data_IF_679180547143
#
_entry.id   IF_679180547143
#
_cell.length_a   1.000
_cell.length_b   1.000
_cell.length_c   1.000
_cell.angle_alpha   90.00
_cell.angle_beta   90.00
_cell.angle_gamma   90.00
#
_symmetry.space_group_name_H-M   'P 1'
#
loop_
_entity.id
_entity.type
_entity.pdbx_description
1 polymer ?
#
# COMPACT_ATOMS: atom_id res chain seq x y z
N UNK A 1 7.06 45.50 0.92
CA UNK A 1 5.30 44.61 0.72
C UNK A 1 5.43 44.20 -0.50
N UNK A 2 5.06 43.15 -0.17
CA UNK A 2 4.70 42.26 -1.91
C UNK A 2 3.71 42.69 -2.66
N UNK A 3 3.98 43.21 -3.63
CA UNK A 3 2.98 43.76 -4.59
C UNK A 3 1.61 42.98 -5.29
N UNK A 4 0.26 43.33 -3.84
CA UNK A 4 -0.83 42.78 -4.25
C UNK A 4 -1.23 42.67 -5.57
N UNK A 5 -1.59 41.18 -6.62
CA UNK A 5 -1.64 41.14 -7.48
C UNK A 5 -3.66 41.05 -7.54
N UNK A 6 -3.97 42.28 -8.77
CA UNK A 6 -5.17 42.22 -8.73
C UNK A 6 -5.78 41.46 -9.35
N UNK A 7 -6.12 39.98 -8.88
CA UNK A 7 -7.13 39.58 -9.72
C UNK A 7 -8.21 39.17 -9.96
N UNK A 8 -8.70 39.28 -10.89
CA UNK A 8 -9.99 39.29 -11.80
C UNK A 8 -10.89 37.89 -11.37
N UNK A 9 -11.93 38.23 -11.21
CA UNK A 9 -12.88 37.04 -10.72
C UNK A 9 -13.65 36.11 -12.01
N UNK A 10 -13.15 35.05 -12.22
CA UNK A 10 -13.47 34.19 -13.43
C UNK A 10 -14.98 33.33 -13.15
N UNK A 11 -15.20 33.00 -11.45
CA UNK A 11 -16.32 32.26 -11.24
C UNK A 11 -16.26 32.45 -10.27
N UNK A 12 -17.24 32.98 -8.86
CA UNK A 12 -16.99 32.43 -7.67
C UNK A 12 -18.30 31.16 -6.89
N UNK A 13 -17.96 30.79 -5.96
CA UNK A 13 -18.59 30.31 -4.91
C UNK A 13 -19.09 28.70 -5.84
N UNK A 14 -18.46 28.16 -6.67
CA UNK A 14 -19.39 26.91 -7.81
C UNK A 14 -18.90 25.80 -7.00
N UNK A 15 -19.70 24.82 -7.12
CA UNK A 15 -19.66 23.57 -7.25
C UNK A 15 -18.27 22.86 -7.53
N UNK A 16 -17.70 21.86 -7.27
CA UNK A 16 -16.46 20.96 -7.11
C UNK A 16 -16.72 20.93 -8.89
N UNK A 17 -17.53 20.17 -9.53
CA UNK A 17 -17.81 19.84 -10.83
C UNK A 17 -17.94 20.98 -11.59
N UNK A 18 -18.64 21.71 -11.49
CA UNK A 18 -18.62 23.21 -12.31
C UNK A 18 -17.50 23.80 -12.43
N UNK A 19 -16.22 23.86 -11.06
CA UNK A 19 -14.93 24.26 -11.26
C UNK A 19 -14.13 23.29 -12.13
N UNK A 20 -14.22 22.11 -11.96
CA UNK A 20 -13.71 21.70 -12.57
C UNK A 20 -13.48 21.86 -14.38
N UNK A 21 -15.22 21.33 -14.88
CA UNK A 21 -15.56 21.58 -16.06
C UNK A 21 -14.59 23.51 -16.77
N UNK A 22 -14.65 24.50 -15.44
CA UNK A 22 -14.49 26.14 -15.86
C UNK A 22 -13.01 25.17 -16.30
N UNK A 23 -12.25 25.06 -15.32
CA UNK A 23 -10.02 24.68 -15.19
C UNK A 23 -10.45 24.54 -16.57
N UNK A 24 -10.81 23.15 -16.97
CA UNK A 24 -10.41 22.26 -18.00
C UNK A 24 -11.11 23.03 -19.28
N UNK A 25 -11.82 24.03 -19.57
CA UNK A 25 -12.06 24.55 -20.65
C UNK A 25 -11.15 26.17 -20.47
N UNK A 26 -10.00 26.24 -19.50
CA UNK A 26 -9.25 26.45 -19.94
C UNK A 26 -8.01 26.66 -20.57
N UNK A 27 -7.03 27.17 -20.89
CA UNK A 27 -5.41 26.45 -21.68
C UNK A 27 -4.93 26.23 -20.84
N UNK A 28 -4.32 24.96 -21.19
CA UNK A 28 -3.28 24.09 -20.18
C UNK A 28 -2.26 24.41 -19.19
N UNK A 29 -2.59 24.50 -17.92
CA UNK A 29 -2.01 24.73 -17.14
C UNK A 29 -1.71 23.98 -15.77
N UNK A 30 -0.76 24.24 -14.84
CA UNK A 30 -0.12 23.77 -14.06
C UNK A 30 -0.27 24.44 -12.72
N UNK A 31 -0.37 23.62 -11.30
CA UNK A 31 -0.39 24.32 -9.94
C UNK A 31 0.95 24.03 -9.74
N UNK A 32 1.27 25.06 -9.54
CA UNK A 32 2.54 25.54 -8.94
C UNK A 32 2.75 25.97 -7.54
N UNK A 33 2.01 25.98 -6.80
CA UNK A 33 1.94 26.15 -5.00
C UNK A 33 0.47 26.20 -4.88
N UNK A 34 0.62 25.13 -3.88
CA UNK A 34 -0.73 24.80 -2.72
C UNK A 34 -0.57 24.83 -1.45
N UNK A 35 -2.07 25.29 -0.92
CA UNK A 35 -1.02 25.53 0.60
C UNK A 35 -2.91 25.48 1.37
N UNK A 36 -2.85 25.00 2.59
CA UNK A 36 -4.44 25.20 3.32
C UNK A 36 -4.11 26.69 4.06
N UNK A 37 -5.42 27.21 3.94
CA UNK A 37 -5.63 28.36 4.99
C UNK A 37 -6.86 28.53 5.50
N UNK A 38 -6.65 29.13 6.83
CA UNK A 38 -8.42 29.18 7.26
C UNK A 38 -9.42 29.86 6.08
N UNK A 39 -10.58 29.14 6.55
CA UNK A 39 -11.42 29.72 5.53
C UNK A 39 -12.09 30.79 5.97
N UNK A 40 -12.05 31.94 4.81
CA UNK A 40 -12.74 33.29 5.02
C UNK A 40 -13.73 32.94 4.14
N UNK A 41 -14.54 32.21 3.55
CA UNK A 41 -15.69 31.89 2.93
C UNK A 41 -16.72 31.51 3.75
N UNK A 42 -16.59 31.01 4.62
CA UNK A 42 -17.49 30.28 5.73
C UNK A 42 -17.45 31.21 6.96
N UNK A 43 -18.37 31.74 7.24
CA UNK A 43 -18.65 32.60 8.59
C UNK A 43 -19.31 31.98 9.88
N UNK A 44 -19.24 30.50 10.16
CA UNK A 44 -19.72 30.06 11.22
C UNK A 44 -18.59 28.56 11.17
N UNK A 45 -17.89 28.24 10.87
CA UNK A 45 -17.19 27.29 11.13
C UNK A 45 -15.37 27.31 10.61
N UNK A 46 -14.94 26.82 11.66
CA UNK A 46 -12.97 26.64 11.80
C UNK A 46 -12.52 25.52 10.82
N UNK A 47 -13.00 25.79 9.94
CA UNK A 47 -12.39 24.70 8.30
C UNK A 47 -11.17 25.84 7.74
N UNK A 48 -10.37 24.91 6.58
CA UNK A 48 -9.57 25.27 6.05
C UNK A 48 -9.73 25.52 4.58
N UNK A 49 -9.39 26.35 3.86
CA UNK A 49 -9.52 26.24 2.31
C UNK A 49 -7.83 25.92 1.70
N UNK A 50 -7.99 25.33 0.51
CA UNK A 50 -7.18 25.21 -0.20
C UNK A 50 -7.20 26.28 -1.35
N UNK A 51 -5.69 26.58 -1.51
CA UNK A 51 -5.06 27.70 -1.84
C UNK A 51 -4.40 27.08 -3.02
N UNK A 52 -4.52 27.28 -4.21
CA UNK A 52 -3.75 26.42 -5.32
C UNK A 52 -3.26 28.19 -6.41
N UNK A 53 -1.98 28.32 -6.66
CA UNK A 53 -1.85 29.05 -7.97
C UNK A 53 -1.34 28.54 -9.00
N UNK A 54 -1.73 28.58 -9.97
CA UNK A 54 -1.76 28.19 -11.84
C UNK A 54 -0.94 29.35 -12.63
N UNK A 55 0.07 28.15 -13.43
CA UNK A 55 0.53 29.00 -14.30
C UNK A 55 0.63 28.21 -15.84
N UNK A 56 0.73 28.98 -16.92
CA UNK A 56 0.36 28.70 -18.15
C UNK A 56 1.20 27.77 -18.42
N UNK A 57 1.14 26.58 -19.13
CA UNK A 57 1.65 26.17 -19.60
C UNK A 57 1.21 25.29 -21.02
N UNK A 58 0.63 26.10 -21.87
CA UNK A 58 -0.08 26.14 -23.02
C UNK A 58 1.57 25.68 -23.85
N UNK A 59 1.39 25.13 -24.89
CA UNK A 59 2.36 25.04 -26.14
C UNK A 59 2.28 26.25 -26.99
N UNK A 60 0.91 26.33 -27.25
CA UNK A 60 0.86 27.34 -27.88
C UNK A 60 1.29 28.87 -27.95
N UNK A 61 0.96 28.99 -26.33
CA UNK A 61 1.81 30.28 -25.69
C UNK A 61 3.32 30.37 -25.46
N UNK A 62 3.62 29.49 -25.86
CA UNK A 62 5.53 29.06 -25.26
C UNK A 62 6.17 28.71 -27.17
N UNK A 63 5.22 28.69 -27.82
CA UNK A 63 5.61 28.83 -29.42
C UNK A 63 5.62 30.55 -29.64
N UNK A 64 4.81 31.57 -29.35
CA UNK A 64 4.47 32.67 -29.74
C UNK A 64 5.70 33.62 -29.25
N UNK A 65 6.31 32.94 -28.08
CA UNK A 65 7.18 33.73 -27.02
C UNK A 65 7.93 33.37 -26.72
N UNK A 66 9.52 33.21 -26.78
CA UNK A 66 10.55 33.11 -25.72
C UNK A 66 10.39 33.44 -24.45
N UNK A 67 9.50 34.21 -23.75
CA UNK A 67 9.52 34.65 -22.71
C UNK A 67 7.82 34.21 -21.75
N UNK A 68 7.82 33.64 -20.66
CA UNK A 68 7.24 32.92 -20.10
C UNK A 68 6.09 33.94 -19.96
N UNK A 69 4.80 32.71 -20.22
CA UNK A 69 3.40 33.27 -20.46
C UNK A 69 2.98 34.26 -19.57
N UNK A 70 2.28 35.88 -19.23
CA UNK A 70 2.14 36.24 -18.09
C UNK A 70 0.60 36.01 -17.45
N UNK A 71 -0.18 34.82 -18.18
CA UNK A 71 -1.13 34.47 -17.27
C UNK A 71 -0.88 33.82 -15.77
N UNK A 72 -1.57 34.21 -15.06
CA UNK A 72 -1.86 33.55 -13.82
C UNK A 72 -3.21 32.60 -13.68
N UNK A 73 -3.15 31.62 -13.01
CA UNK A 73 -4.65 31.34 -12.17
C UNK A 73 -4.42 31.38 -10.55
N UNK A 74 -5.81 31.31 -10.01
CA UNK A 74 -5.90 30.86 -8.66
C UNK A 74 -6.90 30.51 -8.17
N UNK A 75 -7.26 28.94 -7.49
CA UNK A 75 -8.37 28.56 -6.99
C UNK A 75 -8.14 28.70 -5.54
N UNK A 76 -9.75 28.43 -4.94
CA UNK A 76 -10.09 28.77 -3.72
C UNK A 76 -11.04 27.61 -3.47
N UNK A 77 -10.49 26.68 -3.04
CA UNK A 77 -11.65 25.78 -2.70
C UNK A 77 -11.96 25.44 -1.12
N UNK A 78 -13.51 25.88 -0.53
CA UNK A 78 -13.45 25.20 0.73
C UNK A 78 -13.41 23.67 0.84
N UNK A 79 -12.88 23.10 1.74
CA UNK A 79 -12.44 21.41 1.95
C UNK A 79 -13.62 20.84 2.89
N UNK A 80 -14.68 21.58 3.06
CA UNK A 80 -15.87 21.56 4.37
C UNK A 80 -16.85 21.24 3.01
N UNK A 81 -17.49 22.30 2.15
CA UNK A 81 -18.62 22.73 1.42
C UNK A 81 -18.67 22.27 0.04
N UNK A 82 -17.04 21.98 0.10
CA UNK A 82 -16.14 21.46 -1.60
C UNK A 82 -16.73 23.04 -2.80
N UNK A 83 -17.04 23.69 -2.38
CA UNK A 83 -16.64 25.26 -3.32
C UNK A 83 -16.12 25.87 -3.53
N UNK A 84 -15.76 26.07 -5.03
CA UNK A 84 -14.45 26.54 -5.42
C UNK A 84 -14.59 27.78 -5.81
N UNK A 85 -13.86 28.86 -5.59
CA UNK A 85 -13.54 29.75 -6.74
C UNK A 85 -12.26 30.04 -7.38
N UNK A 86 -12.78 30.56 -8.65
CA UNK A 86 -11.49 30.71 -9.40
C UNK A 86 -11.53 32.10 -9.79
N UNK A 87 -10.14 32.60 -10.32
CA UNK A 87 -9.69 33.60 -10.32
C UNK A 87 -8.37 33.87 -11.67
N UNK A 88 -8.39 34.88 -12.48
CA UNK A 88 -7.47 34.92 -13.41
C UNK A 88 -6.33 36.55 -13.06
N UNK A 89 -5.47 36.34 -14.09
CA UNK A 89 -4.67 37.84 -13.94
C UNK A 89 -3.75 37.64 -15.27
N UNK A 90 -3.47 38.74 -15.88
CA UNK A 90 -2.90 38.93 -16.84
C UNK A 90 -3.56 38.52 -18.05
N UNK A 91 -2.40 37.97 -19.13
CA UNK A 91 -2.94 37.54 -20.47
C UNK A 91 -2.44 36.34 -21.06
N UNK A 92 -3.05 35.45 -21.86
CA UNK A 92 -2.19 34.65 -22.51
C UNK A 92 -1.46 35.09 -23.52
N UNK A 93 -0.21 34.52 -23.78
CA UNK A 93 0.63 35.40 -24.94
C UNK A 93 -0.18 35.12 -26.72
N UNK A 94 -0.55 33.94 -26.11
CA UNK A 94 -1.54 33.55 -27.85
C UNK A 94 -2.68 33.52 -27.84
N UNK A 95 -3.75 34.56 -28.49
CA UNK A 95 -4.77 34.48 -28.35
C UNK A 95 -5.08 32.72 -29.22
N UNK A 96 -4.61 31.74 -29.83
CA UNK A 96 -5.05 30.17 -30.40
C UNK A 96 -4.98 29.28 -28.99
N UNK A 97 -6.15 28.58 -29.25
CA UNK A 97 -6.42 27.85 -28.33
C UNK A 97 -6.07 26.73 -28.60
N UNK A 98 -5.26 25.65 -27.40
CA UNK A 98 -4.90 24.51 -27.55
C UNK A 98 -5.49 23.67 -27.16
N UNK A 99 -5.06 22.26 -27.39
CA UNK A 99 -6.21 21.39 -27.39
C UNK A 99 -6.71 21.33 -25.83
N UNK A 100 -7.56 20.77 -25.13
CA UNK A 100 -8.39 20.66 -23.98
C UNK A 100 -7.47 20.18 -23.02
N UNK A 101 -7.41 20.49 -21.73
CA UNK A 101 -6.55 19.61 -21.17
C UNK A 101 -7.74 18.37 -21.24
N UNK A 102 -7.06 17.14 -21.11
CA UNK A 102 -7.65 15.39 -21.25
C UNK A 102 -8.16 15.54 -19.74
N UNK A 103 -9.74 15.72 -19.97
CA UNK A 103 -10.81 15.83 -18.25
C UNK A 103 -10.18 14.03 -17.69
N UNK A 104 -9.78 14.05 -16.92
CA UNK A 104 -9.47 13.03 -16.18
C UNK A 104 -11.13 13.18 -15.60
N UNK A 105 -11.90 11.87 -15.93
CA UNK A 105 -13.43 11.55 -16.29
C UNK A 105 -12.98 11.35 -14.12
N UNK A 106 -13.92 12.23 -13.56
CA UNK A 106 -14.20 12.63 -11.77
C UNK A 106 -14.56 11.03 -11.54
N UNK A 107 -15.38 10.20 -12.59
CA UNK A 107 -15.84 8.93 -11.90
C UNK A 107 -14.98 7.68 -11.66
N UNK A 108 -13.35 7.95 -11.86
CA UNK A 108 -12.74 7.12 -11.77
C UNK A 108 -11.72 7.09 -9.86
N UNK A 109 -12.30 7.67 -9.51
CA UNK A 109 -11.95 8.41 -8.09
C UNK A 109 -13.59 7.78 -7.42
N UNK A 110 -14.43 7.72 -7.80
CA UNK A 110 -15.82 7.02 -6.99
C UNK A 110 -15.68 5.51 -6.58
N UNK A 111 -14.74 4.83 -6.73
CA UNK A 111 -14.48 3.10 -6.85
C UNK A 111 -13.61 3.79 -5.49
N UNK A 112 -12.92 4.37 -5.00
CA UNK A 112 -12.55 4.57 -3.64
C UNK A 112 -13.49 5.13 -2.49
N UNK A 113 -13.96 4.41 -1.57
CA UNK A 113 -14.95 4.71 -0.36
C UNK A 113 -13.93 5.91 -0.18
N UNK A 114 -15.23 7.23 0.02
CA UNK A 114 -15.12 8.12 0.49
C UNK A 114 -15.92 7.81 2.00
N UNK A 115 -15.74 7.22 2.42
CA UNK A 115 -15.58 7.28 4.24
C UNK A 115 -14.89 5.95 5.33
N UNK A 116 -13.95 6.52 5.82
CA UNK A 116 -13.20 6.01 7.46
C UNK A 116 -14.43 4.97 8.24
N UNK A 117 -15.54 4.48 7.82
CA UNK A 117 -16.34 3.74 8.40
C UNK A 117 -16.12 2.09 7.84
N UNK A 118 -15.51 1.23 9.02
CA UNK A 118 -14.67 -0.36 8.68
C UNK A 118 -15.87 -0.86 8.45
N UNK A 119 -15.74 -1.47 6.90
CA UNK A 119 -16.49 -2.30 6.18
C UNK A 119 -17.02 -3.39 6.83
N UNK A 120 -18.33 -3.74 6.71
CA UNK A 120 -19.03 -5.23 7.55
C UNK A 120 -18.49 -6.14 6.78
N UNK A 121 -18.17 -6.90 7.51
CA UNK A 121 -17.17 -8.53 6.75
C UNK A 121 -18.06 -8.93 5.62
N UNK A 122 -17.21 -8.86 4.72
CA UNK A 122 -17.90 -9.89 3.38
C UNK A 122 -18.40 -11.30 3.62
N UNK A 123 -20.33 -11.51 4.47
CA UNK A 123 -20.52 -12.49 4.09
C UNK A 123 -20.51 -13.68 2.65
N UNK A 124 -19.93 -14.69 2.59
CA UNK A 124 -19.80 -15.16 1.49
C UNK A 124 -21.24 -15.53 0.72
N UNK A 125 -21.61 -14.90 -0.41
CA UNK A 125 -22.24 -15.32 -1.54
C UNK A 125 -23.16 -14.54 -2.15
N UNK A 126 -21.84 -13.20 -2.80
CA UNK A 126 -22.86 -12.10 -3.70
C UNK A 126 -21.37 -12.42 -4.53
N UNK A 127 -21.71 -13.23 -5.94
CA UNK A 127 -21.38 -12.69 -6.91
C UNK A 127 -21.39 -11.66 -8.02
N UNK A 128 -20.62 -10.53 -7.70
CA UNK A 128 -20.86 -8.94 -7.85
C UNK A 128 -20.91 -9.31 -9.05
N UNK A 129 -21.95 -9.37 -10.67
CA UNK A 129 -21.42 -9.18 -11.52
C UNK A 129 -20.36 -7.51 -12.05
N UNK A 130 -19.09 -7.96 -12.79
CA UNK A 130 -18.73 -6.83 -13.01
C UNK A 130 -19.07 -6.30 -13.95
N UNK A 131 -20.40 -5.11 -13.27
CA UNK A 131 -21.19 -4.02 -14.22
C UNK A 131 -20.01 -3.98 -15.62
N UNK A 132 -20.43 -4.39 -16.57
CA UNK A 132 -19.87 -4.12 -17.35
C UNK A 132 -19.85 -2.90 -17.97
N UNK A 133 -18.81 -2.25 -17.96
CA UNK A 133 -17.97 -0.95 -18.57
C UNK A 133 -18.61 -0.46 -19.92
N UNK A 134 -19.55 -0.21 -19.73
CA UNK A 134 -20.16 0.52 -21.22
C UNK A 134 -19.89 1.89 -21.57
N UNK A 135 -18.51 1.90 -21.94
CA UNK A 135 -17.46 3.10 -22.13
C UNK A 135 -17.72 2.83 -23.20
N UNK A 136 -17.39 3.84 -24.60
CA UNK A 136 -17.09 3.99 -25.73
C UNK A 136 -15.19 3.93 -25.80
N UNK A 137 -14.58 2.91 -26.16
CA UNK A 137 -13.06 2.42 -26.12
C UNK A 137 -12.22 3.50 -26.60
N UNK A 138 -12.79 4.17 -27.38
CA UNK A 138 -12.20 5.42 -27.59
C UNK A 138 -12.17 7.00 -26.61
N UNK A 139 -12.98 6.63 -25.34
CA UNK A 139 -13.15 7.73 -24.39
C UNK A 139 -11.92 7.20 -23.27
N UNK A 140 -11.30 5.71 -23.60
CA UNK A 140 -10.52 5.37 -22.44
C UNK A 140 -9.12 6.09 -22.67
N UNK A 141 -8.89 6.98 -21.28
CA UNK A 141 -7.52 7.09 -21.25
C UNK A 141 -6.18 5.88 -21.53
N UNK A 142 -5.49 6.20 -21.90
CA UNK A 142 -4.66 5.16 -22.19
C UNK A 142 -4.03 4.45 -21.14
N UNK A 143 -3.17 3.47 -20.88
CA UNK A 143 -3.22 2.89 -19.84
C UNK A 143 -1.94 2.78 -19.73
N UNK A 144 -0.89 3.87 -19.95
CA UNK A 144 0.07 4.39 -19.75
C UNK A 144 -0.14 5.43 -18.80
N UNK A 145 -1.41 6.41 -19.49
CA UNK A 145 -1.73 7.69 -18.10
C UNK A 145 -2.22 7.04 -17.13
N UNK A 146 -3.70 6.19 -17.03
CA UNK A 146 -3.68 5.45 -15.50
C UNK A 146 -2.40 5.22 -14.83
N UNK A 147 -1.57 4.13 -15.26
CA UNK A 147 -0.41 3.95 -14.69
C UNK A 147 0.06 4.42 -14.19
N UNK A 148 0.50 5.96 -14.66
CA UNK A 148 1.37 6.92 -14.33
C UNK A 148 0.80 7.81 -13.14
N UNK A 149 -0.56 7.89 -13.10
CA UNK A 149 -1.36 8.38 -12.15
C UNK A 149 -1.84 7.58 -11.18
N UNK A 150 -1.26 6.47 -11.27
CA UNK A 150 -1.61 5.70 -9.62
C UNK A 150 -0.31 5.35 -9.41
N UNK A 151 0.51 5.27 -10.12
CA UNK A 151 2.25 5.29 -9.88
C UNK A 151 2.61 6.50 -9.00
N UNK A 152 2.10 7.70 -9.31
CA UNK A 152 1.90 9.14 -9.02
C UNK A 152 1.60 9.20 -7.78
N UNK A 153 0.15 8.75 -7.69
CA UNK A 153 -0.54 8.93 -6.48
C UNK A 153 0.28 7.91 -5.37
N UNK A 154 0.60 6.88 -5.75
CA UNK A 154 1.40 5.61 -4.72
C UNK A 154 2.37 6.37 -4.54
N UNK A 155 3.09 6.39 -5.11
CA UNK A 155 4.47 7.63 -4.44
C UNK A 155 4.59 8.77 -3.69
N UNK A 156 3.50 9.37 -3.78
CA UNK A 156 3.11 10.32 -2.95
C UNK A 156 2.47 10.26 -1.94
N UNK A 157 1.26 9.49 -1.39
CA UNK A 157 0.19 9.17 -0.22
C UNK A 157 0.55 7.75 0.29
N UNK A 158 1.14 6.64 -0.58
CA UNK A 158 0.99 5.45 0.17
C UNK A 158 2.45 5.41 0.45
N UNK A 159 3.54 6.53 0.65
CA UNK A 159 4.83 5.88 0.72
C UNK A 159 5.53 4.77 -0.03
N UNK A 160 4.84 4.38 -1.26
CA UNK A 160 5.55 3.81 -2.56
C UNK A 160 7.01 3.80 -2.80
N UNK A 161 7.42 3.56 -2.44
CA UNK A 161 8.85 3.55 -2.73
C UNK A 161 9.95 2.01 -2.87
N UNK A 162 10.27 1.55 -4.07
CA UNK A 162 11.25 0.77 -3.73
C UNK A 162 13.18 0.46 -3.03
N UNK A 163 12.69 1.26 -1.82
CA UNK A 163 13.93 1.31 -0.95
C UNK A 163 14.08 0.18 -0.07
N UNK A 164 14.62 -0.31 -0.77
CA UNK A 164 15.13 -2.18 0.07
C UNK A 164 16.17 -1.76 0.53
N UNK A 165 17.17 -0.70 0.20
CA UNK A 165 17.85 -0.13 1.67
C UNK A 165 17.93 0.01 3.05
N UNK A 166 16.65 1.07 2.75
CA UNK A 166 15.59 1.74 4.01
C UNK A 166 15.31 0.30 4.53
N UNK A 167 14.63 -0.48 4.15
CA UNK A 167 14.13 -1.87 4.41
C UNK A 167 15.14 -2.54 5.17
N UNK A 168 15.99 -3.02 4.69
CA UNK A 168 17.45 -3.99 4.90
C UNK A 168 18.01 -2.73 6.48
N UNK A 169 18.27 -1.52 6.82
CA UNK A 169 18.01 -0.95 7.50
C UNK A 169 17.49 -0.81 8.63
N UNK A 170 16.37 -1.05 8.39
CA UNK A 170 14.92 -1.13 9.66
C UNK A 170 14.99 -2.70 10.29
N UNK A 171 14.81 -3.74 9.11
CA UNK A 171 14.78 -5.19 9.38
C UNK A 171 16.57 -5.20 9.84
N UNK A 172 17.79 -4.61 10.31
CA UNK A 172 18.64 -5.12 10.59
C UNK A 172 19.07 -4.23 11.71
N UNK A 173 18.17 -2.86 12.38
CA UNK A 173 18.21 -2.22 13.54
C UNK A 173 17.17 -2.63 14.18
N UNK A 174 15.61 -3.99 13.91
CA UNK A 174 15.19 -4.24 14.63
C UNK A 174 15.11 -5.94 15.06
N UNK A 175 17.06 -6.53 14.32
CA UNK A 175 16.76 -8.08 14.28
C UNK A 175 16.98 -8.57 15.72
N UNK A 176 16.54 -9.85 15.88
CA UNK A 176 16.70 -10.28 17.33
C UNK A 176 18.06 -10.62 17.45
N UNK A 177 18.76 -10.02 18.80
CA UNK A 177 19.70 -10.46 19.31
C UNK A 177 19.45 -10.55 21.07
N UNK A 178 18.24 -11.24 21.32
CA UNK A 178 18.20 -12.09 22.27
C UNK A 178 18.04 -10.96 23.73
N UNK A 179 17.88 -10.45 23.61
CA UNK A 179 17.60 -9.69 24.88
C UNK A 179 16.29 -9.13 24.64
N UNK A 180 15.57 -8.99 23.69
CA UNK A 180 14.12 -8.19 23.72
C UNK A 180 13.39 -8.52 24.65
N UNK A 181 12.86 -7.45 25.23
CA UNK A 181 11.28 -8.05 26.32
C UNK A 181 10.24 -8.85 25.72
N UNK A 182 9.69 -9.61 26.33
CA UNK A 182 8.95 -10.51 26.31
C UNK A 182 7.78 -10.12 25.12
N UNK A 183 7.33 -8.94 24.85
CA UNK A 183 6.39 -8.35 24.13
C UNK A 183 7.10 -7.72 23.11
N UNK A 184 8.04 -7.10 23.08
CA UNK A 184 8.89 -6.13 21.99
C UNK A 184 8.80 -6.83 20.33
N UNK A 185 8.19 -6.75 19.59
CA UNK A 185 8.44 -7.60 18.37
C UNK A 185 10.08 -7.27 17.78
N UNK A 186 10.49 -8.15 17.16
CA UNK A 186 11.51 -8.59 16.45
C UNK A 186 11.41 -8.89 15.18
N UNK A 187 12.43 -8.49 14.44
CA UNK A 187 13.11 -9.24 12.79
C UNK A 187 13.65 -10.71 13.05
N UNK A 188 13.50 -11.63 12.33
CA UNK A 188 14.78 -12.23 11.76
C UNK A 188 14.08 -13.41 10.66
N UNK A 189 15.33 -14.27 10.27
CA UNK A 189 15.56 -14.96 8.96
C UNK A 189 16.06 -16.18 8.58
N UNK A 190 16.23 -16.34 7.86
CA UNK A 190 17.04 -17.78 7.67
C UNK A 190 18.21 -17.77 7.15
N UNK A 191 18.94 -17.03 6.17
CA UNK A 191 20.40 -16.87 6.38
C UNK A 191 20.93 -15.90 6.94
N UNK A 192 22.04 -16.09 7.44
CA UNK A 192 23.06 -14.79 8.01
C UNK A 192 23.92 -14.99 7.28
N UNK A 193 24.79 -13.79 7.26
CA UNK A 193 26.29 -13.97 7.08
C UNK A 193 27.46 -13.98 7.89
N UNK A 194 28.28 -13.81 7.96
CA UNK A 194 29.22 -14.39 8.03
C UNK A 194 29.62 -13.24 9.41
N UNK A 195 29.23 -12.12 9.32
CA UNK A 195 29.19 -11.02 10.30
C UNK A 195 27.79 -10.95 11.10
N UNK A 196 26.98 -12.20 10.94
CA UNK A 196 25.79 -12.28 11.57
C UNK A 196 24.34 -11.25 11.40
N UNK A 197 24.42 -10.66 10.65
CA UNK A 197 23.25 -10.28 9.82
C UNK A 197 22.68 -10.75 9.11
N UNK A 198 21.34 -10.67 9.08
CA UNK A 198 20.85 -10.94 8.31
C UNK A 198 20.67 -11.16 6.82
N UNK A 199 20.63 -11.94 6.21
CA UNK A 199 20.12 -12.37 4.61
C UNK A 199 19.03 -11.93 4.00
N UNK A 200 18.21 -10.92 3.73
CA UNK A 200 17.21 -10.23 3.38
C UNK A 200 16.85 -11.19 2.07
N UNK A 201 17.75 -11.25 0.78
CA UNK A 201 17.44 -11.17 -0.25
C UNK A 201 16.85 -9.55 -0.85
N UNK A 202 16.74 -9.99 -2.14
CA UNK A 202 15.87 -8.43 -2.85
C UNK A 202 14.83 -8.86 -3.83
N UNK A 203 14.34 -10.50 -3.75
CA UNK A 203 13.33 -10.68 -4.19
C UNK A 203 13.48 -11.59 -5.19
N UNK A 204 14.48 -11.58 -5.94
CA UNK A 204 14.86 -12.23 -7.20
C UNK A 204 14.54 -13.84 -6.84
N UNK A 205 14.67 -14.25 -8.27
CA UNK A 205 14.42 -15.93 -8.14
C UNK A 205 15.59 -16.51 -7.65
N UNK A 206 16.74 -15.67 -7.43
CA UNK A 206 17.97 -16.83 -7.36
C UNK A 206 18.25 -15.87 -6.11
N UNK A 207 17.17 -15.08 -5.46
CA UNK A 207 17.65 -14.42 -4.19
C UNK A 207 16.63 -14.26 -3.30
N UNK A 208 15.79 -15.03 -3.22
CA UNK A 208 14.34 -14.77 -2.31
C UNK A 208 14.62 -14.35 -0.93
N UNK A 209 13.36 -13.13 -1.14
CA UNK A 209 13.34 -12.19 0.14
C UNK A 209 12.70 -13.10 0.74
N UNK A 210 12.75 -13.05 2.64
CA UNK A 210 12.89 -13.46 3.35
C UNK A 210 12.55 -12.81 4.76
N UNK A 211 11.89 -12.26 5.26
CA UNK A 211 11.49 -11.61 6.76
C UNK A 211 10.50 -11.83 7.59
N UNK A 212 10.82 -12.48 8.49
CA UNK A 212 10.39 -13.16 10.06
C UNK A 212 9.92 -12.19 11.03
N UNK A 213 8.58 -11.61 11.40
CA UNK A 213 8.58 -11.05 12.55
C UNK A 213 8.07 -11.75 13.70
N UNK A 214 8.21 -11.97 14.66
CA UNK A 214 7.56 -12.17 15.82
C UNK A 214 8.19 -11.20 17.31
N UNK A 215 7.44 -11.74 18.45
CA UNK A 215 7.71 -11.58 19.77
C UNK A 215 7.90 -12.85 20.43
N UNK A 216 8.86 -12.60 21.57
CA UNK A 216 9.55 -13.67 22.75
C UNK A 216 7.96 -14.54 23.42
N UNK A 217 7.01 -13.46 23.50
CA UNK A 217 5.61 -14.22 23.92
C UNK A 217 5.11 -15.26 23.27
N UNK A 218 4.95 -14.82 21.79
CA UNK A 218 4.29 -15.38 20.51
C UNK A 218 5.14 -16.65 20.62
N UNK A 219 6.11 -16.79 20.29
CA UNK A 219 7.26 -17.80 20.04
C UNK A 219 6.75 -18.94 21.60
N UNK A 220 7.11 -18.51 22.76
CA UNK A 220 6.95 -18.80 23.64
C UNK A 220 5.21 -20.03 24.03
N UNK A 221 3.94 -19.72 23.36
CA UNK A 221 3.19 -20.18 22.60
C UNK A 221 2.95 -21.56 22.23
N UNK A 222 4.03 -22.03 21.71
CA UNK A 222 4.69 -23.34 20.89
C UNK A 222 5.35 -24.17 22.09
N UNK A 223 5.33 -23.57 23.38
CA UNK A 223 5.77 -24.06 24.50
C UNK A 223 4.78 -25.48 25.09
N UNK A 224 3.35 -25.59 24.54
CA UNK A 224 2.27 -26.10 25.16
C UNK A 224 2.75 -27.31 24.58
N UNK A 225 2.03 -28.97 24.83
CA UNK A 225 2.78 -30.27 24.75
C UNK A 225 2.15 -30.72 23.02
N UNK A 226 3.14 -30.88 22.23
CA UNK A 226 3.44 -31.38 20.46
C UNK A 226 1.71 -31.62 20.29
N UNK A 227 0.94 -32.95 20.79
CA UNK A 227 -0.27 -33.59 20.56
C UNK A 227 -1.75 -32.40 21.43
N UNK A 228 -1.28 -31.55 21.17
CA UNK A 228 -1.94 -30.40 22.21
C UNK A 228 -2.57 -29.32 21.05
N UNK A 229 -1.56 -29.28 19.75
CA UNK A 229 -1.73 -28.43 18.56
C UNK A 229 -1.85 -28.59 17.42
N UNK A 230 -2.17 -27.98 16.69
CA UNK A 230 -1.64 -28.11 14.74
C UNK A 230 -0.93 -27.22 14.36
N UNK A 231 0.11 -27.04 14.05
CA UNK A 231 1.03 -25.64 13.46
C UNK A 231 0.54 -25.21 12.25
N UNK A 232 -0.42 -24.02 12.05
CA UNK A 232 -1.29 -24.09 11.15
C UNK A 232 -0.02 -23.18 10.16
N UNK A 233 -0.15 -22.93 8.67
CA UNK A 233 0.17 -21.72 7.99
C UNK A 233 -0.46 -21.49 7.28
N UNK A 234 -0.43 -20.43 6.74
CA UNK A 234 -1.53 -19.96 5.45
C UNK A 234 -0.68 -18.25 5.02
N UNK A 235 -1.71 -18.51 3.84
CA UNK A 235 -0.66 -17.08 3.18
C UNK A 235 -1.66 -16.16 3.32
N UNK A 236 -1.47 -15.65 3.60
CA UNK A 236 -2.73 -13.94 3.38
C UNK A 236 -2.05 -13.36 2.06
N UNK A 237 -2.75 -12.50 1.25
CA UNK A 237 -2.18 -12.07 0.00
C UNK A 237 -3.30 -10.78 0.59
N UNK A 238 -2.08 -9.77 0.15
CA UNK A 238 -2.45 -8.49 -0.52
C UNK A 238 -2.09 -7.77 0.95
N UNK A 239 -0.85 -7.23 1.05
CA UNK A 239 -0.32 -5.63 1.56
C UNK A 239 0.45 -4.83 0.97
N UNK A 240 1.04 -4.93 -0.18
CA UNK A 240 2.10 -4.28 -0.80
C UNK A 240 2.43 -4.24 -2.10
N UNK A 241 3.30 -3.68 -2.67
CA UNK A 241 2.82 -3.24 -3.71
C UNK A 241 3.84 -4.23 -4.94
N UNK A 242 4.38 -4.95 -4.16
CA UNK A 242 5.34 -6.26 -4.93
C UNK A 242 4.53 -7.36 -4.84
N UNK A 243 3.29 -7.53 -4.28
CA UNK A 243 2.45 -8.77 -4.37
C UNK A 243 3.35 -9.56 -3.55
N UNK A 244 4.31 -9.10 -2.67
CA UNK A 244 4.73 -9.95 -1.37
C UNK A 244 3.97 -10.57 -0.40
N UNK A 245 3.49 -12.84 -0.86
CA UNK A 245 2.61 -12.82 0.65
C UNK A 245 2.98 -12.67 1.55
N UNK A 246 2.18 -12.24 2.68
CA UNK A 246 2.15 -12.86 3.96
C UNK A 246 2.08 -13.99 4.64
N UNK A 247 3.11 -14.89 4.66
CA UNK A 247 2.81 -16.11 5.56
C UNK A 247 2.60 -16.11 6.77
N UNK A 248 1.37 -16.52 7.23
CA UNK A 248 1.00 -16.05 8.44
C UNK A 248 1.17 -17.47 9.48
N UNK A 249 2.02 -17.46 10.25
CA UNK A 249 2.21 -19.17 11.20
C UNK A 249 1.85 -19.06 12.80
N UNK A 250 1.02 -19.90 13.08
CA UNK A 250 0.31 -19.89 14.02
C UNK A 250 -0.02 -21.30 14.80
N UNK A 251 -0.56 -21.07 16.03
CA UNK A 251 -1.00 -22.74 16.83
C UNK A 251 -3.03 -22.53 16.50
N UNK A 252 -3.10 -24.14 15.93
CA UNK A 252 -4.60 -23.99 16.09
C UNK A 252 -4.51 -24.96 17.23
N UNK A 253 -5.43 -24.64 18.34
CA UNK A 253 -5.95 -25.49 19.52
C UNK A 253 -6.82 -26.37 19.83
N UNK A 254 -6.80 -27.08 20.71
CA UNK A 254 -8.39 -28.12 20.71
C UNK A 254 -9.90 -27.40 20.67
N UNK A 255 -9.68 -26.16 21.10
CA UNK A 255 -11.39 -25.25 20.78
C UNK A 255 -11.25 -24.77 19.53
N UNK A 256 -9.94 -24.87 18.56
CA UNK A 256 -10.03 -24.12 17.13
C UNK A 256 -9.96 -22.98 17.10
N UNK A 257 -9.66 -22.28 17.69
CA UNK A 257 -8.66 -20.69 18.58
C UNK A 257 -7.48 -21.22 17.89
N UNK A 258 -7.44 -19.86 16.77
CA UNK A 258 -6.03 -19.92 16.13
C UNK A 258 -4.91 -18.86 16.91
N UNK A 259 -3.79 -19.05 16.95
CA UNK A 259 -2.73 -18.38 18.16
C UNK A 259 -1.52 -17.76 16.84
N UNK A 260 -1.36 -16.42 16.65
CA UNK A 260 -0.19 -16.03 16.02
C UNK A 260 0.75 -16.55 16.64
N UNK A 261 1.96 -17.01 16.45
CA UNK A 261 3.60 -17.28 16.06
C UNK A 261 4.27 -16.52 15.74
N UNK A 262 4.28 -16.15 14.40
CA UNK A 262 5.25 -15.47 13.52
C UNK A 262 4.29 -15.27 12.45
N UNK A 263 5.05 -13.93 11.74
CA UNK A 263 4.74 -13.72 10.31
C UNK A 263 6.12 -13.55 9.47
N UNK A 264 5.66 -13.83 8.10
CA UNK A 264 6.88 -13.93 7.27
C UNK A 264 6.15 -13.20 6.20
N UNK A 265 7.19 -11.77 5.96
CA UNK A 265 7.08 -11.40 4.20
C UNK A 265 7.70 -12.05 3.09
N UNK A 266 7.47 -12.82 2.41
CA UNK A 266 7.98 -13.97 1.62
C UNK A 266 8.16 -13.18 -0.09
N UNK A 267 9.14 -13.37 -0.90
CA UNK A 267 9.03 -12.86 -2.77
C UNK A 267 7.91 -14.04 -3.16
N UNK A 268 7.91 -14.97 -2.96
CA UNK A 268 7.28 -16.14 -3.52
C UNK A 268 6.86 -17.31 -2.64
N UNK A 269 5.69 -18.28 -3.49
CA UNK A 269 5.53 -19.48 -2.62
C UNK A 269 5.62 -20.30 -2.99
N UNK A 270 7.16 -21.00 -3.67
CA UNK A 270 7.85 -22.01 -3.80
C UNK A 270 8.13 -22.94 -2.44
N UNK A 271 8.38 -23.79 -3.10
CA UNK A 271 8.75 -25.16 -1.54
C UNK A 271 10.33 -25.02 -1.19
N UNK A 272 11.31 -24.23 -1.80
CA UNK A 272 12.59 -23.70 -1.05
C UNK A 272 12.28 -22.06 -0.25
N UNK A 273 10.87 -21.70 -0.57
CA UNK A 273 10.81 -20.40 0.39
C UNK A 273 10.30 -20.85 1.55
N UNK A 274 9.61 -21.63 1.55
CA UNK A 274 8.60 -22.39 2.40
C UNK A 274 9.97 -23.63 3.42
N UNK A 275 10.33 -24.20 2.88
CA UNK A 275 11.90 -25.07 3.45
C UNK A 275 13.22 -24.14 4.27
N UNK A 276 13.00 -22.38 3.76
CA UNK A 276 13.48 -21.57 4.56
C UNK A 276 13.25 -20.83 5.68
N UNK A 277 11.22 -20.86 5.44
CA UNK A 277 10.40 -20.30 6.16
C UNK A 277 10.79 -20.98 8.22
N UNK A 278 10.34 -22.48 7.84
CA UNK A 278 10.08 -23.30 8.72
C UNK A 278 11.19 -23.48 9.40
N UNK A 279 12.87 -24.22 8.60
CA UNK A 279 14.16 -23.93 9.83
C UNK A 279 14.12 -22.61 10.33
N UNK A 280 13.94 -21.40 9.81
CA UNK A 280 14.00 -20.28 10.31
C UNK A 280 13.39 -20.26 11.85
N UNK A 281 12.23 -20.61 11.89
CA UNK A 281 11.02 -20.73 13.01
C UNK A 281 11.56 -21.78 13.67
N UNK A 282 11.91 -22.81 13.65
CA UNK A 282 12.56 -24.05 14.21
C UNK A 282 13.63 -23.51 15.24
N UNK A 283 14.28 -22.73 14.16
CA UNK A 283 15.43 -21.94 15.04
C UNK A 283 15.60 -20.47 15.98
N UNK A 284 14.02 -20.27 15.77
CA UNK A 284 14.04 -19.02 16.17
C UNK A 284 13.34 -19.36 17.66
N UNK A 285 12.23 -20.32 18.09
CA UNK A 285 11.93 -21.31 19.39
C UNK A 285 13.12 -22.01 19.99
N UNK A 286 13.91 -22.55 19.66
CA UNK A 286 15.28 -22.77 20.06
C UNK A 286 15.97 -21.52 20.87
N UNK A 287 15.90 -20.62 20.28
CA UNK A 287 16.90 -19.61 20.52
C UNK A 287 16.13 -18.78 22.04
N UNK A 288 15.15 -19.31 21.59
CA UNK A 288 14.18 -18.19 22.58
C UNK A 288 13.42 -18.61 23.73
N UNK A 289 13.41 -20.22 23.60
CA UNK A 289 12.92 -21.10 24.73
C UNK A 289 14.14 -22.40 25.15
N UNK A 290 15.75 -22.10 24.27
CA UNK A 290 16.27 -23.62 24.66
C UNK A 290 16.26 -25.01 24.43
N UNK A 291 14.92 -25.23 23.66
CA UNK A 291 14.57 -26.42 23.54
C UNK A 291 14.28 -26.67 22.21
N UNK A 292 14.20 -27.84 21.44
CA UNK A 292 14.14 -28.11 20.39
C UNK A 292 12.12 -28.23 19.69
N UNK A 293 11.62 -27.58 18.65
CA UNK A 293 10.60 -27.57 18.85
C UNK A 293 10.37 -28.67 17.44
N UNK A 294 9.02 -29.42 18.73
CA UNK A 294 8.95 -30.45 17.86
C UNK A 294 7.28 -30.89 17.43
N UNK A 295 6.75 -30.92 16.22
CA UNK A 295 5.45 -30.54 15.80
C UNK A 295 5.26 -31.83 15.28
N UNK A 296 3.80 -32.55 15.99
CA UNK A 296 3.20 -33.35 15.66
C UNK A 296 2.14 -33.39 14.60
N UNK A 297 1.47 -31.98 14.86
CA UNK A 297 0.27 -31.95 13.83
C UNK A 297 0.11 -30.52 12.81
N UNK A 298 0.61 -30.72 11.55
CA UNK A 298 0.74 -29.51 10.81
C UNK A 298 -0.42 -29.64 9.83
N UNK A 299 -1.31 -28.23 9.42
CA UNK A 299 -2.34 -28.22 8.90
C UNK A 299 -2.20 -26.52 7.82
N UNK A 300 -1.83 -26.64 6.72
CA UNK A 300 -1.92 -25.87 5.81
C UNK A 300 -2.71 -26.18 4.59
N UNK A 301 -2.85 -25.33 3.45
CA UNK A 301 -4.06 -25.34 2.11
C UNK A 301 -3.49 -26.65 1.51
N UNK A 302 -4.33 -26.82 0.82
CA UNK A 302 -4.08 -27.96 -0.25
C UNK A 302 -3.22 -27.55 -1.59
N UNK A 303 -1.70 -27.23 -0.75
CA UNK A 303 -0.81 -26.75 -1.87
C UNK A 303 0.30 -27.67 -2.09
N UNK A 304 1.11 -27.73 -2.94
CA UNK A 304 2.02 -29.19 -3.09
C UNK A 304 3.27 -28.67 -2.36
N UNK A 305 3.46 -27.42 -2.49
CA UNK A 305 4.96 -26.39 -1.81
C UNK A 305 5.33 -26.55 -0.59
N UNK A 306 3.87 -26.26 0.09
CA UNK A 306 3.86 -26.06 1.46
C UNK A 306 3.50 -27.91 2.32
N UNK A 307 2.95 -28.77 1.27
CA UNK A 307 3.05 -30.12 2.16
C UNK A 307 4.07 -30.88 1.79
N UNK A 308 5.56 -30.37 1.19
CA UNK A 308 6.38 -30.93 0.52
C UNK A 308 7.30 -30.46 1.60
N UNK A 309 7.49 -28.97 1.84
CA UNK A 309 8.37 -28.11 2.62
C UNK A 309 8.00 -28.63 4.20
N UNK A 310 6.67 -28.97 4.85
CA UNK A 310 6.48 -29.17 5.90
C UNK A 310 6.56 -31.12 6.12
N UNK A 311 6.84 -31.44 5.15
CA UNK A 311 7.17 -32.94 5.33
C UNK A 311 8.71 -32.88 4.84
N UNK A 312 9.51 -32.23 4.72
CA UNK A 312 10.98 -32.27 4.40
C UNK A 312 11.24 -31.91 6.00
N UNK A 313 10.85 -30.71 6.57
CA UNK A 313 11.38 -30.19 7.74
C UNK A 313 10.81 -31.30 8.86
N UNK A 314 9.71 -31.49 9.14
CA UNK A 314 8.74 -32.66 9.65
C UNK A 314 8.84 -34.00 10.22
N UNK A 315 9.04 -34.70 9.10
CA UNK A 315 8.96 -36.22 8.83
C UNK A 315 10.07 -36.65 9.24
N UNK A 316 10.49 -36.39 10.42
CA UNK A 316 11.92 -36.51 11.11
C UNK A 316 11.28 -37.51 12.16
N UNK A 317 10.10 -36.76 12.60
CA UNK A 317 9.21 -37.43 13.64
C UNK A 317 7.95 -38.31 13.36
N UNK A 318 8.45 -39.42 13.71
CA UNK A 318 7.36 -40.57 13.70
C UNK A 318 6.19 -40.43 13.68
N UNK A 319 5.64 -39.56 14.90
CA UNK A 319 4.34 -39.20 15.24
C UNK A 319 3.42 -38.05 14.16
N UNK A 320 4.26 -37.38 13.51
CA UNK A 320 4.04 -36.52 13.09
C UNK A 320 2.90 -36.39 11.53
N UNK A 321 1.96 -35.72 11.64
CA UNK A 321 0.95 -35.96 10.30
C UNK A 321 0.40 -34.87 9.78
N UNK A 322 -0.05 -35.06 8.45
CA UNK A 322 -0.23 -33.81 8.06
C UNK A 322 -1.49 -33.09 7.85
N UNK A 323 -2.20 -32.19 8.00
CA UNK A 323 -3.46 -31.93 8.10
C UNK A 323 -3.56 -31.19 6.48
N UNK A 324 -4.63 -31.56 5.74
CA UNK A 324 -5.53 -30.54 5.02
C UNK A 324 -5.87 -29.43 5.72
N UNK A 325 -6.33 -28.04 5.42
CA UNK A 325 -7.06 -27.00 5.91
C UNK A 325 -7.86 -27.27 4.16
N UNK A 326 -9.09 -27.33 5.25
CA UNK A 326 -10.08 -27.11 4.16
C UNK A 326 -11.15 -25.75 4.39
N UNK A 327 -10.71 -24.77 5.40
CA UNK A 327 -10.69 -23.75 5.43
C UNK A 327 -9.62 -22.30 4.68
N UNK A 328 -10.00 -22.30 3.38
CA UNK A 328 -9.06 -20.95 3.00
C UNK A 328 -9.81 -19.55 3.41
N UNK A 329 -9.35 -18.84 3.84
CA UNK A 329 -10.03 -17.77 3.89
C UNK A 329 -9.88 -16.74 2.84
#
# INVERSE_FOLDING_TARGET
MPKRIPWRDRSLHVEAEVADDILSGMKSHDATHSQTMPCTMCPYTQHTVRYCLLECRSSACLDDSLQKCEWRGKTVTCLDSDVTSIYEYGEHTSPTDSPPQEKTHVNEKAILPRDGKPSPSPDANSTCPIAEIRHPLDDLSTLMTVLNSVNSYSRTYIENHDRVDEIQVWVHANAFTGNEPLSRAFTFGWEYDHEKKLNIGNGSDTKLFIVGLSTKALVKRMEVPPESFALHMDGAYKTNQCDYPVLVVGLSDCSRRFHLVALFVISQETQPMFEACLPALRRLYQWVTHKLLVVQYAMVDADQAQYNSLSSVFSSNPKYQFLMCFFTF
#
